data_IF_489749236997
#
_entry.id   IF_489749236997
#
_cell.length_a   1.000
_cell.length_b   1.000
_cell.length_c   1.000
_cell.angle_alpha   90.00
_cell.angle_beta   90.00
_cell.angle_gamma   90.00
#
_symmetry.space_group_name_H-M   'P 1'
#
loop_
_entity.id
_entity.type
_entity.pdbx_description
1 polymer ?
#
# COMPACT_ATOMS: atom_id res chain seq x y z
N UNK A 1 14.05 -2.92 -14.20
CA UNK A 1 14.26 -1.49 -13.06
C UNK A 1 14.03 -2.04 -11.88
N UNK A 2 15.13 -1.70 -10.89
CA UNK A 2 15.14 -1.49 -9.40
C UNK A 2 14.05 -0.87 -9.01
N UNK A 3 12.61 -1.52 -9.09
CA UNK A 3 11.62 -0.32 -8.00
C UNK A 3 12.46 -0.30 -6.51
N UNK A 4 12.48 1.45 -6.32
CA UNK A 4 12.60 1.57 -5.19
C UNK A 4 11.48 1.49 -3.52
N UNK A 5 11.30 0.09 -3.61
CA UNK A 5 9.99 0.01 -2.76
C UNK A 5 9.80 0.23 -1.23
N UNK A 6 10.51 0.55 -0.65
CA UNK A 6 10.87 1.23 0.34
C UNK A 6 10.16 2.81 0.15
N UNK A 7 10.26 3.84 -0.96
CA UNK A 7 10.14 4.70 -0.97
C UNK A 7 8.48 4.86 -1.92
N UNK A 8 7.77 3.74 -2.06
CA UNK A 8 6.56 3.19 -2.67
C UNK A 8 5.98 2.83 -1.25
N UNK A 9 6.03 2.39 -0.27
CA UNK A 9 5.57 1.96 1.02
C UNK A 9 5.30 2.88 2.07
N UNK A 10 6.82 4.05 1.44
CA UNK A 10 6.38 5.44 2.40
C UNK A 10 5.62 6.39 2.09
N UNK A 11 5.54 6.56 1.07
CA UNK A 11 4.12 7.38 0.13
C UNK A 11 3.02 6.51 0.38
N UNK A 12 2.34 5.56 0.10
CA UNK A 12 1.37 5.14 -0.10
C UNK A 12 1.15 4.69 1.53
N UNK A 13 1.79 4.53 2.59
CA UNK A 13 1.91 4.27 3.95
C UNK A 13 1.31 5.68 4.25
N UNK A 14 2.19 6.80 3.79
CA UNK A 14 1.25 7.85 3.78
C UNK A 14 0.43 8.64 4.33
N UNK A 15 -0.17 8.31 2.88
CA UNK A 15 -1.58 8.73 1.73
C UNK A 15 -2.39 8.08 2.80
N UNK A 16 -2.66 6.90 3.20
CA UNK A 16 -3.10 5.67 3.61
C UNK A 16 -3.54 6.35 5.15
N UNK A 17 -2.13 6.69 5.48
CA UNK A 17 -2.32 7.51 6.93
C UNK A 17 -3.30 8.69 7.39
N UNK A 18 -2.83 9.43 6.91
CA UNK A 18 -3.61 10.90 6.40
C UNK A 18 -5.13 10.86 6.05
N UNK A 19 -5.48 9.73 5.50
CA UNK A 19 -6.93 9.46 5.26
C UNK A 19 -7.72 9.00 6.04
N UNK A 20 -7.34 8.42 7.15
CA UNK A 20 -7.71 7.80 8.33
C UNK A 20 -8.32 8.67 9.50
N UNK A 21 -8.18 10.19 9.33
CA UNK A 21 -7.86 11.14 10.16
C UNK A 21 -9.43 11.32 10.10
N UNK A 22 -10.08 11.27 9.41
CA UNK A 22 -11.49 12.39 9.23
C UNK A 22 -12.54 11.73 10.02
N UNK A 23 -12.41 10.62 10.06
CA UNK A 23 -13.70 10.06 11.21
C UNK A 23 -13.62 9.13 12.28
N UNK A 24 -12.14 8.40 12.42
CA UNK A 24 -11.78 7.52 13.75
C UNK A 24 -10.99 7.41 14.16
N UNK A 25 -10.71 7.63 15.62
CA UNK A 25 -9.46 7.58 16.70
C UNK A 25 -8.93 6.73 16.45
N UNK A 26 -7.23 6.63 16.97
CA UNK A 26 -6.34 5.63 17.30
C UNK A 26 -6.92 4.07 17.24
N UNK A 27 -7.00 3.40 16.38
CA UNK A 27 -7.22 1.61 16.68
C UNK A 27 -6.32 0.76 15.35
N UNK A 28 -5.47 -0.09 16.08
CA UNK A 28 -4.42 -0.69 15.52
C UNK A 28 -5.08 -1.69 15.00
N UNK A 29 -6.49 -2.09 15.78
CA UNK A 29 -7.60 -2.80 14.75
C UNK A 29 -8.15 -2.50 13.53
N UNK A 30 -8.57 -1.51 13.63
CA UNK A 30 -9.11 -0.60 12.08
C UNK A 30 -7.66 -0.45 11.20
N UNK A 31 -6.54 -0.52 11.51
CA UNK A 31 -5.37 -0.37 10.86
C UNK A 31 -4.67 -1.33 10.13
N UNK A 32 -4.72 -2.81 11.25
CA UNK A 32 -4.68 -4.06 10.80
C UNK A 32 -6.18 -4.58 9.52
N UNK A 33 -7.18 -4.00 9.84
CA UNK A 33 -7.96 -4.51 9.18
C UNK A 33 -7.98 -3.62 7.72
N UNK A 34 -7.77 -2.53 7.68
CA UNK A 34 -7.62 -2.21 6.43
C UNK A 34 -6.12 -2.43 5.43
N UNK A 35 -5.17 -2.60 6.37
CA UNK A 35 -4.27 -3.42 5.42
C UNK A 35 -4.44 -4.76 5.17
N UNK A 36 -5.49 -5.47 6.20
CA UNK A 36 -5.70 -6.80 5.26
C UNK A 36 -6.49 -6.96 4.14
N UNK A 37 -7.18 -5.99 4.16
CA UNK A 37 -8.25 -5.68 3.07
C UNK A 37 -7.74 -5.37 1.78
N UNK A 38 -6.63 -4.75 1.96
CA UNK A 38 -5.83 -3.87 1.34
C UNK A 38 -5.25 -5.30 0.60
N UNK A 39 -4.26 -6.71 1.13
CA UNK A 39 -3.73 -7.42 1.12
C UNK A 39 -4.38 -8.34 -0.13
N UNK A 40 -5.68 -8.67 0.66
CA UNK A 40 -6.72 -9.70 0.22
C UNK A 40 -7.18 -9.28 -1.37
N UNK A 41 -7.56 -7.99 -1.28
CA UNK A 41 -8.02 -7.59 -2.75
C UNK A 41 -6.73 -7.24 -3.79
N UNK A 42 -5.57 -7.26 -3.87
CA UNK A 42 -4.61 -7.40 -4.34
C UNK A 42 -4.36 -8.75 -4.71
N UNK A 43 -4.33 -9.55 -4.18
CA UNK A 43 -4.33 -10.92 -3.60
C UNK A 43 -5.47 -11.66 -4.98
N UNK A 44 -6.58 -11.48 -4.55
CA UNK A 44 -8.08 -11.96 -5.36
C UNK A 44 -7.51 -11.15 -6.95
N UNK A 45 -7.39 -9.78 -7.14
CA UNK A 45 -7.44 -9.23 -8.44
C UNK A 45 -6.17 -9.85 -9.32
N UNK A 46 -5.17 -9.65 -8.12
CA UNK A 46 -3.92 -10.73 -8.93
C UNK A 46 -3.88 -12.37 -9.53
N UNK A 47 -4.78 -13.05 -8.77
CA UNK A 47 -5.00 -14.47 -9.46
C UNK A 47 -6.29 -14.76 -10.11
N UNK A 48 -7.04 -13.69 -10.24
CA UNK A 48 -8.14 -13.22 -11.60
C UNK A 48 -6.77 -12.89 -12.50
N UNK A 49 -6.51 -12.32 -12.78
CA UNK A 49 -5.46 -11.75 -13.88
C UNK A 49 -4.86 -12.59 -14.00
N UNK A 50 -4.22 -13.72 -13.42
CA UNK A 50 -3.49 -14.41 -13.97
C UNK A 50 -3.88 -15.72 -14.62
N UNK A 51 -5.82 -16.23 -13.64
CA UNK A 51 -6.47 -17.30 -14.19
C UNK A 51 -7.04 -16.59 -15.61
N UNK A 52 -7.13 -15.56 -15.89
CA UNK A 52 -7.80 -14.72 -17.32
C UNK A 52 -6.71 -14.94 -18.15
N UNK A 53 -4.78 -14.41 -17.98
CA UNK A 53 -3.76 -14.87 -18.74
C UNK A 53 -3.78 -16.27 -19.14
N UNK A 54 -4.13 -17.38 -18.04
CA UNK A 54 -4.29 -18.77 -18.81
C UNK A 54 -5.36 -18.92 -19.86
N UNK A 55 -6.14 -18.36 -19.78
CA UNK A 55 -7.90 -18.54 -20.31
C UNK A 55 -7.29 -17.97 -21.75
N UNK A 56 -6.78 -17.17 -21.93
CA UNK A 56 -6.56 -16.35 -23.11
C UNK A 56 -5.42 -16.95 -24.37
N UNK A 57 -5.94 -17.13 -25.41
CA UNK A 57 -4.82 -17.56 -26.42
C UNK A 57 -4.26 -16.75 -26.83
N UNK A 58 -4.55 -15.06 -26.48
CA UNK A 58 -3.95 -13.87 -27.14
C UNK A 58 -2.66 -12.92 -25.58
N UNK A 59 -2.09 -13.89 -26.20
CA UNK A 59 -0.89 -13.50 -24.72
C UNK A 59 -0.40 -12.20 -24.71
N UNK A 60 -0.21 -11.80 -26.34
CA UNK A 60 0.30 -10.03 -26.69
C UNK A 60 -0.22 -8.57 -26.33
N UNK A 61 -1.90 -9.13 -26.37
CA UNK A 61 -3.21 -7.99 -26.08
C UNK A 61 -3.06 -8.09 -24.95
N UNK A 62 -2.72 -8.75 -23.79
CA UNK A 62 -3.02 -8.42 -22.50
C UNK A 62 -1.68 -8.06 -21.85
N UNK A 63 -0.44 -8.37 -22.50
CA UNK A 63 0.66 -7.74 -21.85
C UNK A 63 0.70 -6.15 -22.21
N UNK A 64 0.37 -5.54 -23.13
CA UNK A 64 0.12 -4.06 -23.97
C UNK A 64 -1.18 -3.48 -23.00
N UNK A 65 -2.50 -4.03 -22.52
CA UNK A 65 -3.76 -3.52 -21.84
C UNK A 65 -3.20 -4.59 -20.67
N UNK A 66 -2.47 -4.76 -19.80
CA UNK A 66 -2.20 -5.02 -18.40
C UNK A 66 -2.97 -4.51 -17.54
N UNK A 67 -2.44 -3.43 -17.98
CA UNK A 67 -2.86 -2.67 -16.36
C UNK A 67 -4.44 -2.25 -16.42
N UNK A 68 -4.90 -1.86 -17.68
CA UNK A 68 -6.40 -1.62 -17.75
C UNK A 68 -6.79 -2.97 -17.10
N UNK A 69 -6.85 -3.99 -17.46
CA UNK A 69 -7.27 -4.99 -17.27
C UNK A 69 -7.36 -4.96 -15.58
N UNK A 70 -5.83 -4.73 -14.80
CA UNK A 70 -5.86 -5.05 -13.38
C UNK A 70 -6.68 -3.50 -12.80
N UNK A 71 -6.66 -2.29 -13.51
CA UNK A 71 -7.30 -1.14 -13.02
C UNK A 71 -8.84 -1.67 -12.64
N UNK A 72 -9.83 -2.31 -14.09
CA UNK A 72 -11.00 -2.70 -14.23
C UNK A 72 -11.12 -4.10 -13.27
N UNK A 73 -10.68 -4.73 -12.64
CA UNK A 73 -10.47 -6.18 -11.74
C UNK A 73 -10.77 -5.14 -10.55
N UNK A 74 -9.70 -4.24 -10.34
CA UNK A 74 -9.64 -3.91 -8.46
C UNK A 74 -10.85 -2.67 -8.78
N UNK A 75 -11.32 -1.68 -10.09
CA UNK A 75 -12.21 -0.84 -9.82
C UNK A 75 -13.50 -1.68 -9.06
N UNK A 76 -13.79 -3.28 -9.90
CA UNK A 76 -14.98 -3.70 -9.52
C UNK A 76 -14.93 -4.06 -8.13
N UNK A 77 -13.79 -4.36 -7.53
CA UNK A 77 -13.92 -5.29 -6.01
C UNK A 77 -13.86 -4.08 -5.15
N UNK A 78 -13.30 -3.04 -5.30
CA UNK A 78 -12.86 -1.83 -4.53
C UNK A 78 -14.46 -0.97 -4.31
N UNK A 79 -15.48 -0.92 -5.54
CA UNK A 79 -17.15 -0.43 -5.83
C UNK A 79 -17.25 -1.51 -5.03
N UNK A 80 -18.10 -2.81 -5.00
CA UNK A 80 -18.57 -3.60 -4.21
C UNK A 80 -18.05 -3.57 -2.85
N UNK A 81 -16.71 -3.32 -2.24
CA UNK A 81 -16.45 -3.26 -0.84
C UNK A 81 -16.44 -1.43 -0.13
N UNK A 82 -17.25 -1.33 -1.39
CA UNK A 82 -17.58 0.62 -0.73
C UNK A 82 -16.55 1.22 -0.14
N UNK A 83 -15.58 0.68 -1.13
CA UNK A 83 -13.54 1.60 -0.97
C UNK A 83 -13.89 2.74 -1.57
N UNK A 84 -12.82 3.69 -0.96
CA UNK A 84 -12.50 5.21 -1.41
C UNK A 84 -11.65 5.02 -2.63
N UNK A 85 -11.47 5.92 -3.50
CA UNK A 85 -10.45 6.24 -4.66
C UNK A 85 -8.98 5.95 -4.31
N UNK A 86 -8.73 6.42 -2.79
CA UNK A 86 -7.12 6.08 -2.92
C UNK A 86 -6.66 5.01 -2.74
N UNK A 87 -8.16 3.67 -2.00
CA UNK A 87 -7.64 2.36 -1.90
C UNK A 87 -7.46 1.73 -2.78
N UNK A 88 -8.19 2.04 -3.62
CA UNK A 88 -8.24 1.50 -5.61
C UNK A 88 -6.63 2.27 -6.13
N UNK A 89 -6.62 3.43 -5.72
CA UNK A 89 -5.57 3.80 -6.46
C UNK A 89 -4.21 3.14 -6.51
N UNK A 90 -3.88 2.79 -4.73
CA UNK A 90 -2.67 2.40 -3.95
C UNK A 90 -2.83 0.59 -4.18
N UNK A 91 -3.81 0.16 -4.66
CA UNK A 91 -4.23 -1.17 -4.90
C UNK A 91 -3.83 -1.50 -6.38
N UNK A 92 -4.33 -0.77 -7.25
CA UNK A 92 -4.16 -0.68 -8.47
C UNK A 92 -2.31 -0.27 -9.17
N UNK A 93 -1.68 0.31 -8.43
CA UNK A 93 -0.29 1.10 -8.44
C UNK A 93 0.70 -0.26 -7.88
N UNK A 94 0.04 -0.46 -6.81
CA UNK A 94 1.25 -1.61 -6.43
C UNK A 94 0.82 -2.95 -6.91
N UNK A 95 0.25 -3.44 -7.13
CA UNK A 95 -0.42 -4.74 -7.74
C UNK A 95 0.24 -4.94 -9.33
N UNK A 96 -0.10 -3.97 -10.03
CA UNK A 96 0.70 -3.67 -11.34
C UNK A 96 2.31 -3.71 -11.53
N UNK A 97 2.51 -2.77 -10.05
CA UNK A 97 4.20 -3.38 -10.02
C UNK A 97 4.55 -3.54 -9.51
N UNK A 98 3.99 -5.10 -9.12
CA UNK A 98 4.21 -6.37 -8.52
C UNK A 98 4.42 -7.42 -9.75
N UNK A 99 3.58 -7.43 -10.48
CA UNK A 99 3.09 -8.15 -11.86
C UNK A 99 4.05 -7.76 -12.94
N UNK A 100 4.75 -6.16 -12.99
CA UNK A 100 5.97 -6.74 -13.55
C UNK A 100 7.57 -6.54 -13.53
N UNK A 101 7.77 -6.56 -12.09
CA UNK A 101 9.09 -6.86 -11.14
C UNK A 101 9.06 -8.35 -11.26
N UNK A 102 7.99 -9.14 -11.22
CA UNK A 102 8.15 -10.67 -10.17
C UNK A 102 7.58 -11.29 -11.37
N UNK A 103 7.94 -12.65 -12.23
CA UNK A 103 7.27 -13.82 -12.51
C UNK A 103 6.55 -14.71 -11.88
N UNK A 104 5.85 -15.27 -11.99
CA UNK A 104 4.92 -16.51 -10.51
C UNK A 104 4.26 -15.50 -9.81
N UNK A 105 2.80 -16.38 -9.43
CA UNK A 105 1.89 -15.56 -8.68
C UNK A 105 2.48 -16.15 -7.22
N UNK A 106 3.51 -16.99 -6.68
CA UNK A 106 4.13 -17.00 -5.43
C UNK A 106 4.95 -16.02 -5.13
N UNK A 107 5.88 -15.58 -6.47
CA UNK A 107 6.87 -14.16 -5.88
C UNK A 107 5.79 -13.47 -5.77
N UNK A 108 5.15 -12.94 -6.55
CA UNK A 108 4.26 -11.76 -6.67
C UNK A 108 3.33 -11.66 -5.29
N UNK A 109 3.03 -13.14 -4.64
CA UNK A 109 2.08 -12.98 -3.55
C UNK A 109 3.14 -12.53 -2.34
N UNK A 110 4.08 -13.25 -2.17
CA UNK A 110 5.10 -12.79 -1.18
C UNK A 110 5.50 -11.60 -0.86
N UNK A 111 6.28 -10.93 -2.59
CA UNK A 111 5.90 -9.72 -1.86
C UNK A 111 5.19 -8.76 -1.87
N UNK A 112 3.34 -8.72 -2.36
CA UNK A 112 2.68 -8.31 -1.86
C UNK A 112 2.25 -7.94 -0.32
N UNK A 113 2.59 -9.25 0.50
CA UNK A 113 2.44 -9.45 2.22
C UNK A 113 3.67 -8.71 2.25
N UNK A 114 4.57 -8.66 2.05
CA UNK A 114 6.13 -7.39 2.36
C UNK A 114 5.66 -6.41 2.37
N UNK A 115 4.58 -6.10 1.78
CA UNK A 115 4.06 -4.35 0.75
C UNK A 115 3.12 -4.33 2.28
N UNK A 116 2.35 -5.34 2.47
CA UNK A 116 1.66 -4.96 3.17
C UNK A 116 2.13 -4.97 4.50
N UNK A 117 2.75 -5.96 4.97
CA UNK A 117 3.64 -6.24 6.48
C UNK A 117 3.81 -4.11 6.72
N UNK A 118 5.05 -3.84 5.55
CA UNK A 118 5.55 -2.99 5.83
C UNK A 118 4.40 -1.52 5.99
N UNK A 119 3.58 -1.53 4.75
CA UNK A 119 2.31 -0.72 5.14
C UNK A 119 1.63 -0.45 6.33
N UNK A 120 1.34 -1.83 6.81
CA UNK A 120 1.50 -2.19 8.55
C UNK A 120 2.05 -0.78 9.57
N UNK A 121 3.38 -1.61 8.97
CA UNK A 121 4.14 -1.18 10.15
C UNK A 121 4.51 0.48 9.89
N UNK A 122 4.46 1.29 9.08
CA UNK A 122 4.40 2.64 8.59
C UNK A 122 3.02 2.80 9.28
N UNK A 123 2.37 2.83 8.66
CA UNK A 123 1.21 2.99 9.89
C UNK A 123 0.76 3.52 10.95
N UNK A 124 0.78 2.18 11.69
CA UNK A 124 1.04 1.75 13.22
C UNK A 124 2.29 3.14 13.84
N UNK A 125 3.60 3.13 13.14
CA UNK A 125 4.57 4.29 13.87
C UNK A 125 3.89 5.38 13.86
N UNK A 126 3.32 6.03 12.23
CA UNK A 126 3.36 7.04 12.30
C UNK A 126 1.70 7.59 12.79
N UNK A 127 1.07 6.72 13.18
CA UNK A 127 -0.04 7.32 14.27
C UNK A 127 0.50 7.25 15.50
N UNK A 128 1.29 6.53 15.86
CA UNK A 128 1.62 5.58 17.40
C UNK A 128 2.01 7.22 17.97
N UNK A 129 3.27 7.82 16.89
CA UNK A 129 4.56 8.85 17.36
C UNK A 129 3.61 10.54 17.03
N UNK A 130 2.44 10.43 16.02
CA UNK A 130 1.38 11.15 16.49
C UNK A 130 1.08 11.77 17.31
N UNK A 131 0.16 10.30 18.09
CA UNK A 131 -0.42 10.37 19.36
C UNK A 131 0.74 10.65 20.46
N UNK A 132 1.58 10.38 20.59
CA UNK A 132 2.99 10.92 21.70
C UNK A 132 3.05 12.74 21.18
N UNK A 133 3.14 13.24 20.47
CA UNK A 133 3.15 14.48 19.34
C UNK A 133 1.70 15.10 20.74
N UNK A 134 0.59 14.50 20.91
CA UNK A 134 -0.21 15.11 21.31
C UNK A 134 -0.03 15.47 23.00
N UNK A 135 0.80 14.26 23.04
CA UNK A 135 1.23 14.57 25.00
C UNK A 135 2.40 15.12 25.11
N UNK A 136 3.25 15.26 24.42
CA UNK A 136 4.39 16.19 24.48
C UNK A 136 3.71 17.56 24.45
N UNK A 137 4.17 18.17 25.17
CA UNK A 137 3.85 20.31 25.50
C UNK A 137 4.35 20.79 24.22
N UNK A 138 4.44 20.07 22.88
CA UNK A 138 4.80 21.17 21.80
C UNK A 138 3.69 22.27 21.21
N UNK A 139 3.95 23.30 21.00
CA UNK A 139 3.01 24.36 21.05
C UNK A 139 2.09 24.01 19.81
N UNK A 140 0.92 24.52 19.49
CA UNK A 140 -0.15 24.07 18.24
C UNK A 140 0.54 24.52 17.42
N UNK A 141 0.83 25.55 16.86
CA UNK A 141 1.60 26.05 15.55
C UNK A 141 2.61 25.04 15.45
N UNK A 142 3.29 24.20 15.82
CA UNK A 142 4.44 23.03 15.36
C UNK A 142 3.64 21.88 15.01
N UNK A 143 2.23 21.65 15.84
CA UNK A 143 1.70 20.30 14.94
C UNK A 143 1.28 20.23 14.07
N UNK A 144 1.82 21.12 12.92
CA UNK A 144 0.77 20.71 11.71
C UNK A 144 1.39 19.54 10.93
N UNK A 145 1.12 19.58 9.57
CA UNK A 145 1.56 18.50 8.33
C UNK A 145 2.73 18.83 8.08
N UNK A 146 3.95 20.09 8.59
CA UNK A 146 5.15 19.34 7.93
C UNK A 146 5.47 18.63 9.22
N UNK A 147 5.28 18.54 10.44
CA UNK A 147 6.18 17.64 11.68
C UNK A 147 5.73 15.97 11.08
N UNK A 148 4.42 15.73 10.56
CA UNK A 148 3.86 14.47 9.71
C UNK A 148 4.76 14.21 8.43
N UNK A 149 4.90 15.18 7.97
CA UNK A 149 6.06 15.01 6.83
C UNK A 149 7.43 14.05 7.49
N UNK A 150 7.85 14.99 8.09
CA UNK A 150 9.26 14.94 8.26
C UNK A 150 9.66 13.30 9.53
N UNK A 151 8.24 13.09 9.92
CA UNK A 151 8.28 11.73 11.10
C UNK A 151 8.13 10.58 9.53
N UNK A 152 7.33 10.78 8.79
CA UNK A 152 7.16 9.95 7.45
C UNK A 152 8.27 9.66 7.15
N UNK A 153 9.26 10.52 6.61
CA UNK A 153 10.46 11.10 6.29
C UNK A 153 11.55 10.05 6.90
N UNK A 154 11.50 10.29 8.52
CA UNK A 154 12.44 8.84 9.23
C UNK A 154 12.30 7.97 9.14
N UNK A 155 11.02 7.52 9.24
CA UNK A 155 10.31 5.90 9.02
C UNK A 155 10.67 5.84 8.00
N UNK A 156 10.45 6.09 7.00
CA UNK A 156 11.20 5.59 4.82
C UNK A 156 12.40 5.41 5.49
N UNK A 157 13.55 6.42 6.05
CA UNK A 157 14.73 6.61 5.88
C UNK A 157 15.29 5.39 6.76
N UNK A 158 14.78 4.93 7.70
CA UNK A 158 14.71 4.16 8.43
C UNK A 158 14.30 2.45 8.02
N UNK A 159 13.34 2.40 7.43
CA UNK A 159 12.63 1.17 6.56
C UNK A 159 13.04 1.25 5.48
N UNK A 160 13.99 1.82 4.49
CA UNK A 160 15.01 1.67 3.53
C UNK A 160 16.14 1.32 3.76
N UNK A 161 16.66 1.49 5.05
CA UNK A 161 18.44 0.91 5.85
C UNK A 161 17.84 -0.39 6.54
N UNK A 162 17.10 -0.69 6.84
CA UNK A 162 16.08 -1.91 7.14
C UNK A 162 16.14 -2.76 5.74
N UNK A 163 15.35 -2.33 4.81
CA UNK A 163 15.57 -3.29 3.67
C UNK A 163 16.89 -3.31 2.72
N UNK A 164 17.60 -2.42 2.48
CA UNK A 164 18.98 -2.44 2.01
C UNK A 164 19.69 -3.40 2.59
N UNK A 165 19.26 -3.98 3.91
CA UNK A 165 19.95 -4.72 4.79
C UNK A 165 19.56 -6.42 4.02
N UNK A 166 18.58 -6.66 3.85
CA UNK A 166 17.65 -7.57 3.49
C UNK A 166 17.54 -8.18 2.07
N UNK A 167 17.43 -6.78 1.51
CA UNK A 167 18.06 -7.57 -0.13
C UNK A 167 19.20 -7.41 -0.78
#
# INVERSE_FOLDING_TARGET
MRVPWPWVIAIFGFLLSIRGEQKRGFSLVAIWRETLDLFLTQILAMTLYHSFLRWSTATSVIEEFGFLILWTLIYLIAKYQKKPDLFLITAVLITHAVVQVCEGWLIQSSLLLVIASGLFIFQAAVKGLRRAILFSGIPPAMKGWPVLCLIAFCISVVMSGILDILF
#
